data_IF_481226383029
#
_entry.id   IF_481226383029
#
_cell.length_a   1.000
_cell.length_b   1.000
_cell.length_c   1.000
_cell.angle_alpha   90.00
_cell.angle_beta   90.00
_cell.angle_gamma   90.00
#
_symmetry.space_group_name_H-M   'P 1'
#
loop_
_entity.id
_entity.type
_entity.pdbx_description
1 polymer ?
#
# COMPACT_ATOMS: atom_id res chain seq x y z
N UNK A 1 31.70 -20.47 -5.93
CA UNK A 1 30.59 -18.99 -5.27
C UNK A 1 29.40 -19.13 -5.28
N UNK A 2 28.88 -19.18 -4.10
CA UNK A 2 27.45 -20.12 -3.60
C UNK A 2 26.77 -18.35 -3.84
N UNK A 3 26.29 -17.66 -4.90
CA UNK A 3 25.38 -16.34 -4.43
C UNK A 3 23.92 -16.57 -4.24
N UNK A 4 23.96 -15.59 -3.08
CA UNK A 4 22.30 -15.66 -2.82
C UNK A 4 21.00 -15.44 -3.98
N UNK A 5 19.97 -15.67 -3.73
CA UNK A 5 18.62 -15.48 -4.42
C UNK A 5 19.12 -14.46 -5.34
N UNK A 6 18.62 -14.87 -6.86
CA UNK A 6 18.60 -13.27 -7.68
C UNK A 6 17.71 -13.60 -8.41
N UNK A 7 17.20 -12.74 -9.36
CA UNK A 7 16.05 -12.21 -10.17
C UNK A 7 16.62 -13.55 -11.59
N UNK A 8 15.80 -14.05 -11.84
CA UNK A 8 15.36 -15.14 -13.32
C UNK A 8 16.57 -14.60 -14.20
N UNK A 9 16.78 -12.89 -14.71
CA UNK A 9 18.23 -12.78 -15.27
C UNK A 9 19.14 -13.31 -14.95
N UNK A 10 19.30 -13.14 -13.27
CA UNK A 10 20.50 -12.91 -13.31
C UNK A 10 21.24 -14.38 -13.23
N UNK A 11 19.98 -15.69 -13.09
CA UNK A 11 20.33 -16.73 -12.70
C UNK A 11 20.91 -17.34 -13.98
N UNK A 12 20.18 -16.41 -15.34
CA UNK A 12 20.24 -16.71 -16.69
C UNK A 12 22.18 -16.27 -16.76
N UNK A 13 22.43 -15.50 -16.22
CA UNK A 13 23.59 -14.63 -16.47
C UNK A 13 25.15 -15.63 -15.61
N UNK A 14 23.98 -15.75 -14.43
CA UNK A 14 25.18 -16.85 -13.73
C UNK A 14 25.25 -18.09 -14.57
N UNK A 15 24.82 -18.64 -14.89
CA UNK A 15 24.64 -19.48 -15.87
C UNK A 15 25.59 -19.37 -17.34
N UNK A 16 25.65 -18.45 -18.20
CA UNK A 16 26.60 -18.15 -18.81
C UNK A 16 28.14 -17.83 -18.24
N UNK A 17 27.83 -17.11 -17.16
CA UNK A 17 29.36 -16.83 -16.49
C UNK A 17 30.33 -18.23 -16.35
N UNK A 18 29.30 -19.30 -15.48
CA UNK A 18 29.39 -20.54 -15.10
C UNK A 18 30.26 -21.54 -16.47
N UNK A 19 29.32 -21.03 -17.64
CA UNK A 19 29.73 -21.80 -19.41
C UNK A 19 31.18 -21.09 -19.50
N UNK A 20 31.30 -19.89 -19.38
CA UNK A 20 32.40 -19.20 -19.71
C UNK A 20 33.83 -19.79 -18.88
N UNK A 21 33.38 -19.87 -17.44
CA UNK A 21 34.67 -20.22 -16.35
C UNK A 21 34.91 -21.74 -17.50
N UNK A 22 33.77 -22.57 -17.83
CA UNK A 22 34.65 -24.08 -17.60
C UNK A 22 34.91 -23.93 -19.24
N UNK A 23 34.89 -23.07 -20.57
CA UNK A 23 35.30 -23.26 -20.96
C UNK A 23 36.72 -22.51 -21.40
N UNK A 24 36.85 -21.57 -20.59
CA UNK A 24 38.26 -20.92 -20.35
C UNK A 24 39.31 -21.72 -19.48
N UNK A 25 38.35 -23.13 -18.43
CA UNK A 25 39.37 -23.98 -17.84
C UNK A 25 40.05 -25.23 -19.16
N UNK A 26 38.21 -25.29 -19.40
CA UNK A 26 39.02 -26.40 -20.80
C UNK A 26 40.25 -26.16 -21.63
N UNK A 27 40.42 -24.84 -21.97
CA UNK A 27 41.29 -24.37 -23.44
C UNK A 27 42.53 -23.90 -22.60
N UNK A 28 42.87 -24.52 -20.61
CA UNK A 28 44.07 -24.05 -20.56
C UNK A 28 44.02 -22.62 -19.85
N UNK A 29 43.04 -21.73 -20.14
CA UNK A 29 43.47 -20.48 -20.09
C UNK A 29 42.57 -19.96 -18.40
N UNK A 30 43.79 -18.79 -18.28
CA UNK A 30 42.77 -18.38 -16.68
C UNK A 30 41.63 -18.04 -16.47
N UNK A 31 41.16 -18.09 -15.49
CA UNK A 31 39.26 -17.33 -15.32
C UNK A 31 39.68 -15.81 -14.79
N UNK A 32 40.38 -15.31 -14.32
CA UNK A 32 40.87 -14.02 -13.32
C UNK A 32 40.64 -13.20 -15.03
N UNK A 33 39.87 -11.89 -14.49
CA UNK A 33 39.53 -10.52 -15.10
C UNK A 33 38.80 -10.96 -16.48
N UNK A 34 38.61 -12.26 -16.99
CA UNK A 34 37.55 -12.90 -18.20
C UNK A 34 36.40 -12.87 -17.92
N UNK A 35 36.13 -12.82 -16.67
CA UNK A 35 34.35 -12.98 -16.31
C UNK A 35 34.03 -11.98 -16.34
N UNK A 36 32.79 -11.78 -16.74
CA UNK A 36 32.19 -10.43 -16.78
C UNK A 36 31.75 -10.41 -15.05
N UNK A 37 32.22 -9.27 -14.31
CA UNK A 37 32.34 -9.01 -13.04
C UNK A 37 30.77 -7.64 -13.23
N UNK A 38 29.31 -8.13 -12.57
CA UNK A 38 28.62 -7.44 -12.17
C UNK A 38 29.28 -7.33 -10.45
N UNK A 39 29.65 -6.06 -10.71
CA UNK A 39 29.71 -5.81 -9.06
C UNK A 39 28.44 -4.98 -8.66
N UNK A 40 27.33 -5.85 -7.92
CA UNK A 40 26.26 -5.34 -7.58
C UNK A 40 26.53 -3.87 -6.33
N UNK A 41 26.34 -2.81 -6.59
CA UNK A 41 26.44 -1.55 -5.28
C UNK A 41 25.73 -2.11 -4.02
N UNK A 42 26.83 -2.04 -3.31
CA UNK A 42 25.88 -2.47 -1.81
C UNK A 42 25.41 -1.21 -1.18
N UNK A 43 23.71 -1.64 -0.86
CA UNK A 43 23.39 -0.49 -0.26
C UNK A 43 23.90 -0.10 0.89
N UNK A 44 24.23 1.22 1.03
CA UNK A 44 24.34 1.60 2.68
C UNK A 44 23.50 1.02 3.44
N UNK A 45 24.24 0.99 4.62
CA UNK A 45 23.36 0.67 5.84
C UNK A 45 22.44 1.71 6.33
N UNK A 46 21.25 1.21 6.49
CA UNK A 46 20.19 1.88 7.49
C UNK A 46 20.17 2.25 8.50
N UNK A 47 19.94 3.74 8.81
CA UNK A 47 19.56 4.13 10.60
C UNK A 47 19.11 2.99 11.06
N UNK A 48 19.67 2.47 12.55
CA UNK A 48 19.02 2.16 13.28
C UNK A 48 17.61 2.73 13.93
N UNK A 49 17.54 4.20 14.10
CA UNK A 49 16.68 4.51 13.96
C UNK A 49 15.34 4.37 13.24
N UNK A 50 15.58 4.26 12.07
CA UNK A 50 14.54 3.83 10.81
C UNK A 50 14.38 2.73 10.86
N UNK A 51 15.17 1.76 10.76
CA UNK A 51 14.55 0.35 11.13
C UNK A 51 13.91 -0.11 12.39
N UNK A 52 13.58 0.29 13.48
CA UNK A 52 13.11 0.66 14.60
C UNK A 52 11.62 0.81 14.30
N UNK A 53 11.30 1.63 13.45
CA UNK A 53 10.18 1.93 12.45
C UNK A 53 9.41 1.48 12.08
N UNK A 54 10.05 0.09 10.92
CA UNK A 54 9.53 -0.53 10.31
C UNK A 54 9.54 -1.59 10.56
N UNK A 55 7.74 -2.09 10.73
CA UNK A 55 7.00 -3.11 11.33
C UNK A 55 7.81 -4.43 10.86
N UNK A 56 7.87 -5.54 11.57
CA UNK A 56 8.72 -7.10 11.18
C UNK A 56 7.53 -7.48 11.11
N UNK A 57 7.38 -8.56 10.10
CA UNK A 57 7.12 -9.73 10.28
C UNK A 57 7.71 -10.69 9.95
N UNK A 58 7.10 -11.97 10.50
CA UNK A 58 7.74 -13.30 10.26
C UNK A 58 7.38 -14.05 9.08
N UNK A 59 8.57 -14.70 8.55
CA UNK A 59 8.31 -15.14 7.09
C UNK A 59 7.45 -16.58 7.34
N UNK A 60 6.45 -16.49 6.73
CA UNK A 60 5.20 -18.23 6.21
C UNK A 60 6.49 -18.59 5.74
N UNK A 61 6.51 -20.11 6.57
CA UNK A 61 7.66 -21.25 6.33
C UNK A 61 6.71 -21.95 5.34
N UNK A 62 7.11 -22.28 4.16
CA UNK A 62 6.74 -22.97 3.15
C UNK A 62 7.01 -24.92 3.65
N UNK A 63 5.81 -25.41 3.86
CA UNK A 63 5.49 -26.52 4.69
C UNK A 63 6.86 -27.53 3.51
N UNK A 64 7.48 -28.22 4.61
CA UNK A 64 8.50 -29.08 4.35
C UNK A 64 7.99 -30.93 4.41
N UNK A 65 8.39 -31.49 3.85
CA UNK A 65 8.34 -33.16 4.48
C UNK A 65 9.59 -33.07 5.27
N UNK A 66 9.56 -34.10 6.01
CA UNK A 66 10.95 -34.23 7.15
C UNK A 66 11.67 -34.73 6.39
N UNK A 67 13.30 -34.69 6.34
CA UNK A 67 14.08 -35.09 5.46
C UNK A 67 14.26 -36.46 5.76
N UNK A 68 14.01 -37.14 6.92
CA UNK A 68 13.60 -38.64 6.59
C UNK A 68 12.93 -39.88 5.87
N UNK A 69 12.24 -38.70 5.53
CA UNK A 69 10.23 -39.28 4.71
C UNK A 69 11.22 -38.95 2.82
N UNK A 70 11.87 -37.78 3.12
CA UNK A 70 12.34 -37.29 1.71
C UNK A 70 13.22 -37.85 1.15
N UNK A 71 14.20 -38.44 1.59
CA UNK A 71 15.32 -39.62 1.47
C UNK A 71 14.86 -41.20 0.89
N UNK A 72 13.29 -41.71 1.41
CA UNK A 72 12.56 -42.78 1.44
C UNK A 72 11.64 -42.77 0.65
N UNK A 73 10.48 -41.26 -0.45
CA UNK A 73 9.60 -41.11 -1.29
C UNK A 73 10.09 -40.72 -2.12
N UNK A 74 9.48 -40.32 -3.48
CA UNK A 74 9.70 -39.52 -4.58
C UNK A 74 8.13 -38.76 -4.65
N UNK A 75 8.30 -38.36 -3.09
CA UNK A 75 6.51 -37.28 -2.98
C UNK A 75 7.44 -35.79 -3.30
N UNK A 76 6.71 -35.22 -3.99
CA UNK A 76 6.79 -33.66 -4.12
C UNK A 76 7.27 -33.02 -2.37
N UNK A 77 7.88 -32.75 -2.26
CA UNK A 77 8.48 -32.07 -0.55
C UNK A 77 7.87 -30.94 -0.13
N UNK A 78 7.87 -30.13 -1.05
CA UNK A 78 7.42 -28.41 -0.63
C UNK A 78 5.62 -28.45 -0.83
N UNK A 79 4.83 -28.75 -0.06
CA UNK A 79 3.15 -28.74 0.13
C UNK A 79 2.72 -27.27 -0.35
N UNK A 80 3.85 -26.46 -0.29
CA UNK A 80 3.03 -25.06 -0.73
C UNK A 80 2.23 -24.41 0.14
N UNK A 81 1.79 -23.54 0.16
CA UNK A 81 0.66 -22.70 1.67
C UNK A 81 -0.29 -23.13 1.15
N UNK A 82 -0.97 -23.38 2.39
CA UNK A 82 -2.34 -23.38 2.48
C UNK A 82 -3.32 -22.12 2.23
N UNK A 83 -4.27 -21.32 1.56
CA UNK A 83 -4.97 -20.20 1.59
C UNK A 83 -4.19 -19.34 2.80
N UNK A 84 -4.88 -19.82 3.87
CA UNK A 84 -5.11 -18.98 5.00
C UNK A 84 -3.03 -18.57 4.77
N UNK A 85 -2.40 -19.17 4.46
CA UNK A 85 -1.00 -19.06 4.90
C UNK A 85 -0.45 -17.94 3.79
N UNK A 86 -1.22 -18.92 2.48
CA UNK A 86 -0.98 -17.41 1.31
C UNK A 86 -0.91 -16.17 1.38
N UNK A 87 -2.21 -15.94 2.33
CA UNK A 87 -2.93 -14.74 2.34
C UNK A 87 -1.95 -14.20 3.52
N UNK A 88 -1.48 -14.77 4.28
CA UNK A 88 -0.69 -14.41 5.76
C UNK A 88 0.76 -13.83 4.69
N UNK A 89 1.20 -14.67 3.96
CA UNK A 89 2.87 -14.50 3.53
C UNK A 89 2.65 -13.50 2.56
N UNK A 90 1.44 -13.05 1.65
CA UNK A 90 1.24 -11.97 1.02
C UNK A 90 0.62 -11.02 1.40
N UNK A 91 0.50 -10.54 2.92
CA UNK A 91 0.07 -9.78 3.72
C UNK A 91 1.47 -9.27 4.13
N UNK A 92 2.76 -9.98 4.19
CA UNK A 92 4.18 -9.09 4.67
C UNK A 92 4.57 -8.26 3.29
N UNK A 93 4.05 -8.73 2.11
CA UNK A 93 4.55 -7.34 1.10
C UNK A 93 4.53 -6.13 1.50
N UNK A 94 5.40 -5.25 1.30
CA UNK A 94 5.80 -4.11 1.57
C UNK A 94 5.57 -2.85 0.48
N UNK A 95 5.25 -3.58 -0.75
CA UNK A 95 5.43 -2.18 -1.99
C UNK A 95 6.68 -1.81 -2.28
N UNK A 96 7.55 -2.77 -2.28
CA UNK A 96 9.02 -2.12 -2.97
C UNK A 96 8.77 -2.13 -3.74
N UNK A 97 9.75 -1.09 -4.58
CA UNK A 97 9.73 0.03 -5.86
C UNK A 97 7.96 0.25 -5.78
N UNK A 98 7.47 0.21 -5.43
CA UNK A 98 6.21 1.05 -5.53
C UNK A 98 5.99 2.62 -4.92
N UNK A 99 7.49 3.29 -4.10
CA UNK A 99 7.77 4.54 -3.95
C UNK A 99 7.29 5.19 -4.31
N UNK A 100 7.44 6.90 -3.45
CA UNK A 100 6.80 8.38 -3.83
C UNK A 100 8.37 8.29 -4.94
N UNK A 101 7.31 9.24 -5.63
CA UNK A 101 8.69 10.28 -7.23
C UNK A 101 8.43 11.16 -7.39
N UNK A 102 8.91 11.80 -7.00
CA UNK A 102 9.08 13.80 -7.36
C UNK A 102 9.36 13.91 -8.85
N UNK A 103 8.11 14.73 -9.46
CA UNK A 103 8.52 16.25 -10.71
C UNK A 103 9.33 17.23 -10.48
N UNK A 104 10.79 17.38 -11.11
CA UNK A 104 11.71 18.08 -10.06
C UNK A 104 11.32 19.52 -11.03
N UNK A 105 10.14 19.83 -12.04
CA UNK A 105 9.97 21.08 -12.74
C UNK A 105 8.31 21.65 -12.02
N UNK A 106 8.10 20.78 -10.68
CA UNK A 106 6.98 21.10 -10.46
C UNK A 106 7.21 21.55 -8.80
N UNK A 107 8.48 20.92 -7.90
CA UNK A 107 8.92 20.70 -7.06
C UNK A 107 9.77 22.20 -6.36
N UNK A 108 8.93 22.83 -5.53
CA UNK A 108 9.59 24.28 -5.05
C UNK A 108 10.17 23.84 -3.38
N UNK A 109 10.51 22.67 -3.23
CA UNK A 109 11.80 22.45 -2.97
C UNK A 109 11.36 23.16 -1.03
N UNK A 110 10.06 23.35 -0.58
CA UNK A 110 9.25 23.45 -0.05
C UNK A 110 9.43 22.64 1.65
N UNK A 111 10.05 22.01 1.76
CA UNK A 111 10.71 20.89 3.08
C UNK A 111 9.56 19.88 3.79
N UNK A 112 7.81 20.44 3.02
CA UNK A 112 7.12 19.76 3.85
C UNK A 112 7.22 17.95 3.77
N UNK A 113 7.67 17.61 2.28
CA UNK A 113 7.82 15.66 2.55
C UNK A 113 8.59 15.67 3.65
N UNK A 114 10.00 16.27 3.30
CA UNK A 114 11.12 16.11 4.98
C UNK A 114 10.44 15.99 6.32
N UNK A 115 9.36 16.89 6.75
CA UNK A 115 8.62 17.41 8.01
C UNK A 115 7.86 15.96 7.97
N UNK A 116 7.04 15.55 6.76
CA UNK A 116 6.28 14.43 7.23
C UNK A 116 6.63 13.58 7.18
N UNK A 117 7.38 12.90 6.68
CA UNK A 117 8.06 11.71 6.52
C UNK A 117 8.74 11.15 7.57
N UNK A 118 7.72 10.23 8.50
CA UNK A 118 8.21 9.04 9.53
C UNK A 118 9.62 8.96 9.65
N UNK A 119 9.88 8.45 7.76
CA UNK A 119 11.03 7.64 7.87
C UNK A 119 12.51 8.57 7.51
N UNK A 120 12.60 9.99 6.87
CA UNK A 120 13.45 10.46 6.64
C UNK A 120 13.71 10.22 5.15
N UNK A 121 13.20 9.91 4.32
CA UNK A 121 13.18 9.33 3.03
C UNK A 121 13.10 10.40 1.70
N UNK A 122 12.60 11.63 2.33
CA UNK A 122 13.01 12.44 1.25
C UNK A 122 14.36 13.22 1.52
N UNK A 123 15.30 14.06 1.08
CA UNK A 123 16.37 14.35 0.88
C UNK A 123 15.94 15.87 0.09
N UNK A 124 16.38 16.94 0.37
CA UNK A 124 15.65 18.01 -0.45
C UNK A 124 17.47 18.89 -0.72
N UNK A 125 17.66 19.27 -2.10
CA UNK A 125 18.80 20.31 -2.24
C UNK A 125 18.04 21.35 -3.16
N UNK A 126 18.35 21.07 -4.33
CA UNK A 126 17.40 22.11 -4.93
C UNK A 126 16.17 21.50 -5.47
N UNK A 127 15.81 20.37 -5.30
CA UNK A 127 14.43 19.83 -5.23
C UNK A 127 14.64 18.69 -4.49
N UNK A 128 13.50 17.97 -4.45
CA UNK A 128 12.99 16.83 -3.15
C UNK A 128 13.90 15.36 -4.09
N UNK A 129 14.81 14.87 -3.55
CA UNK A 129 14.50 13.02 -4.08
C UNK A 129 13.86 12.13 -2.99
N UNK A 130 13.51 11.37 -3.22
CA UNK A 130 13.37 10.44 -2.43
C UNK A 130 13.95 8.86 -2.37
N UNK A 131 14.45 8.88 -1.31
CA UNK A 131 15.32 7.56 -1.53
C UNK A 131 14.78 6.20 -1.30
N UNK A 132 15.11 4.97 -2.41
CA UNK A 132 13.93 4.20 -2.54
C UNK A 132 14.14 3.13 -1.21
N UNK A 133 15.14 3.29 -0.78
CA UNK A 133 15.67 2.31 0.50
C UNK A 133 15.27 2.95 1.71
N UNK A 134 14.93 3.92 1.74
CA UNK A 134 13.75 4.20 2.87
C UNK A 134 12.90 4.37 2.89
N UNK A 135 11.91 4.59 1.84
CA UNK A 135 10.50 4.93 1.38
C UNK A 135 9.94 3.37 1.76
N UNK A 136 8.78 3.32 2.29
CA UNK A 136 7.74 2.47 2.86
C UNK A 136 6.19 2.77 1.80
N UNK A 137 6.79 3.21 0.37
CA UNK A 137 5.53 3.73 0.16
C UNK A 137 4.25 4.27 0.38
N UNK A 138 3.68 4.33 2.04
CA UNK A 138 2.81 4.64 2.40
C UNK A 138 2.02 6.09 1.80
N UNK A 139 2.58 6.57 0.96
CA UNK A 139 1.90 7.55 0.52
C UNK A 139 1.57 8.92 1.10
N UNK A 140 1.92 9.09 2.14
CA UNK A 140 1.83 9.98 3.27
C UNK A 140 2.49 11.56 2.77
N UNK A 141 3.39 11.34 1.84
CA UNK A 141 3.57 12.62 1.19
C UNK A 141 3.07 13.53 0.19
N UNK A 142 2.29 12.39 -0.57
CA UNK A 142 2.10 12.72 -1.84
C UNK A 142 0.74 14.37 -1.47
N UNK A 143 -0.13 14.16 -0.56
CA UNK A 143 -1.19 14.71 -0.85
C UNK A 143 -0.77 15.94 0.51
N UNK A 144 -0.11 15.90 0.76
CA UNK A 144 0.87 16.68 1.68
C UNK A 144 1.79 17.86 0.86
N UNK A 145 1.96 17.45 -0.56
CA UNK A 145 3.05 18.33 -1.42
C UNK A 145 1.90 19.74 -2.16
N UNK A 146 1.98 21.05 -1.39
CA UNK A 146 1.24 22.09 -2.08
C UNK A 146 1.32 22.19 -3.56
N UNK A 147 2.74 21.82 -4.34
CA UNK A 147 2.73 21.82 -5.89
C UNK A 147 2.10 20.52 -6.47
N UNK A 148 1.35 19.66 -6.11
CA UNK A 148 1.44 18.36 -6.46
C UNK A 148 2.08 17.88 -7.82
N UNK A 149 3.73 17.68 -6.62
CA UNK A 149 4.95 17.51 -7.37
C UNK A 149 5.09 15.90 -7.32
N UNK A 150 4.35 15.02 -6.27
CA UNK A 150 4.61 13.78 -5.62
C UNK A 150 3.68 13.02 -6.30
N UNK A 151 4.26 11.87 -6.91
CA UNK A 151 3.53 10.74 -7.29
C UNK A 151 3.93 9.80 -6.82
N UNK A 152 3.62 8.59 -6.92
CA UNK A 152 3.61 6.83 -6.60
C UNK A 152 3.67 5.98 -7.52
N UNK A 153 4.84 5.11 -7.83
CA UNK A 153 4.91 4.20 -8.61
C UNK A 153 3.86 3.15 -8.61
N UNK A 154 3.26 2.76 -8.21
CA UNK A 154 2.74 1.69 -7.64
C UNK A 154 0.87 1.87 -7.79
N UNK A 155 0.62 3.16 -7.77
CA UNK A 155 -0.60 3.97 -7.93
C UNK A 155 -0.67 5.16 -8.03
N UNK A 156 -1.66 5.66 -9.26
CA UNK A 156 -1.58 7.27 -9.24
C UNK A 156 -2.68 8.07 -8.27
N UNK A 157 -1.82 8.89 -8.24
CA UNK A 157 -2.86 9.56 -6.85
C UNK A 157 -4.10 10.32 -7.38
N UNK A 158 -3.42 10.89 -8.63
CA UNK A 158 -4.76 11.61 -9.49
C UNK A 158 -5.81 10.98 -9.88
N UNK A 159 -5.60 9.37 -9.81
CA UNK A 159 -6.29 8.28 -10.66
C UNK A 159 -7.77 8.17 -9.68
N UNK A 160 -7.32 7.91 -9.08
CA UNK A 160 -8.55 7.33 -7.68
C UNK A 160 -9.64 8.51 -7.95
N UNK A 161 -8.76 10.38 -8.39
CA UNK A 161 -10.04 11.01 -8.10
C UNK A 161 -10.72 11.43 -9.67
N UNK A 162 -9.93 11.11 -10.84
CA UNK A 162 -10.72 10.91 -11.58
C UNK A 162 -11.28 9.79 -11.87
N UNK A 163 -11.07 8.38 -11.53
CA UNK A 163 -11.89 7.54 -11.91
C UNK A 163 -13.59 7.20 -11.10
N UNK A 164 -13.47 8.67 -9.65
CA UNK A 164 -14.73 8.90 -9.11
C UNK A 164 -15.66 9.14 -9.70
N UNK A 165 -16.05 9.04 -10.72
CA UNK A 165 -17.43 9.80 -11.88
C UNK A 165 -17.61 8.66 -12.68
N UNK A 166 -16.69 7.73 -13.13
CA UNK A 166 -17.31 6.44 -13.40
C UNK A 166 -17.34 5.34 -12.95
N UNK A 167 -16.73 5.56 -11.35
CA UNK A 167 -16.72 4.28 -10.71
C UNK A 167 -18.31 4.18 -9.75
N UNK A 168 -18.54 5.27 -9.38
CA UNK A 168 -19.68 6.04 -8.61
C UNK A 168 -20.75 5.94 -9.84
N UNK A 169 -20.59 6.38 -11.10
CA UNK A 169 -21.78 6.79 -12.26
C UNK A 169 -23.18 7.35 -12.06
N UNK A 170 -24.11 7.05 -12.68
CA UNK A 170 -25.17 7.72 -12.13
C UNK A 170 -25.46 7.38 -10.95
N UNK A 171 -25.76 8.26 -9.80
CA UNK A 171 -27.21 7.43 -9.15
C UNK A 171 -28.52 7.30 -9.42
N UNK A 172 -29.08 6.08 -9.10
CA UNK A 172 -30.11 6.31 -9.12
C UNK A 172 -31.07 7.15 -7.96
N UNK A 173 -31.96 7.87 -8.59
CA UNK A 173 -32.70 8.53 -7.51
C UNK A 173 -34.22 7.89 -6.87
N UNK A 174 -34.70 6.53 -7.79
CA UNK A 174 -35.33 5.67 -6.99
C UNK A 174 -34.62 4.93 -5.82
N UNK A 175 -33.43 5.48 -5.23
CA UNK A 175 -32.75 4.83 -4.58
C UNK A 175 -33.18 4.59 -3.11
N UNK A 176 -33.17 3.39 -2.77
CA UNK A 176 -33.65 3.62 -0.96
C UNK A 176 -32.48 3.12 0.05
N UNK A 177 -31.48 2.85 -0.49
CA UNK A 177 -30.29 2.54 0.03
C UNK A 177 -28.87 3.44 -0.34
N UNK A 178 -28.07 4.10 0.63
CA UNK A 178 -27.12 5.36 0.61
C UNK A 178 -26.24 4.91 -0.27
N UNK A 179 -25.66 6.08 -0.94
CA UNK A 179 -24.50 5.05 -2.09
C UNK A 179 -23.32 5.95 -0.98
N UNK A 180 -22.29 4.90 -0.57
CA UNK A 180 -21.24 5.43 -0.12
C UNK A 180 -20.17 5.17 -0.67
N UNK A 181 -19.10 6.08 -0.74
CA UNK A 181 -17.55 5.96 -1.60
C UNK A 181 -16.75 5.59 -0.28
N UNK A 182 -16.27 4.52 -0.76
CA UNK A 182 -15.36 3.64 0.75
C UNK A 182 -13.91 4.03 0.23
N UNK A 183 -12.80 4.80 0.97
CA UNK A 183 -11.47 4.78 0.60
C UNK A 183 -10.80 3.39 1.43
N UNK A 184 -10.49 2.24 0.82
CA UNK A 184 -10.21 0.94 1.40
C UNK A 184 -8.77 0.57 1.43
N UNK A 185 -7.75 0.52 2.81
CA UNK A 185 -6.57 0.17 2.56
C UNK A 185 -6.35 -1.25 2.30
N UNK A 186 -5.83 -1.16 0.78
CA UNK A 186 -5.23 -2.85 0.29
C UNK A 186 -3.98 -3.84 0.97
N UNK A 187 -3.22 -2.99 1.99
CA UNK A 187 -2.13 -3.64 2.83
C UNK A 187 -2.24 -4.59 4.10
N UNK A 188 -3.87 -4.30 4.18
CA UNK A 188 -4.24 -5.63 4.82
C UNK A 188 -5.87 -5.81 4.41
N UNK A 189 -6.43 -4.93 4.04
CA UNK A 189 -7.70 -5.45 3.61
C UNK A 189 -7.64 -6.15 2.42
N UNK A 190 -7.13 -5.39 1.08
CA UNK A 190 -7.17 -6.16 -0.17
C UNK A 190 -7.05 -7.72 -0.15
N UNK A 191 -5.97 -7.58 1.13
CA UNK A 191 -5.63 -9.69 0.91
C UNK A 191 -6.89 -10.08 1.85
N UNK A 192 -6.80 -9.85 3.15
CA UNK A 192 -8.03 -10.72 3.63
C UNK A 192 -9.09 -10.43 2.79
N UNK A 193 -9.86 -9.81 2.07
CA UNK A 193 -11.03 -9.65 1.79
C UNK A 193 -11.80 -8.39 2.53
N UNK A 194 -12.73 -7.34 1.83
CA UNK A 194 -13.32 -6.62 2.70
C UNK A 194 -14.85 -7.15 2.16
N UNK A 195 -15.86 -7.63 2.65
CA UNK A 195 -17.10 -7.94 2.63
C UNK A 195 -17.83 -6.82 2.99
N UNK A 196 -18.00 -5.83 2.26
CA UNK A 196 -18.40 -4.36 2.07
C UNK A 196 -20.01 -4.60 1.34
N UNK A 197 -20.97 -3.93 2.21
CA UNK A 197 -22.19 -3.91 2.02
C UNK A 197 -22.55 -3.20 0.76
N UNK A 198 -23.78 -3.75 -0.60
CA UNK A 198 -23.92 -3.41 -1.82
C UNK A 198 -23.40 -1.91 -1.91
N UNK A 199 -24.10 -1.27 -1.48
CA UNK A 199 -24.25 0.00 -1.36
C UNK A 199 -22.85 0.78 -1.35
N UNK A 200 -21.77 0.74 -1.02
CA UNK A 200 -20.68 0.37 -1.21
C UNK A 200 -20.07 0.59 -2.53
N UNK A 201 -19.02 1.95 -2.67
CA UNK A 201 -17.96 2.01 -3.85
C UNK A 201 -16.60 2.24 -3.52
N UNK A 202 -16.01 0.97 -3.52
CA UNK A 202 -15.16 1.08 -3.18
C UNK A 202 -13.76 1.43 -3.90
N UNK A 203 -12.56 2.20 -3.35
CA UNK A 203 -11.62 3.08 -4.21
C UNK A 203 -10.53 2.53 -3.05
N UNK A 204 -9.51 1.27 -3.56
CA UNK A 204 -8.60 0.46 -2.77
C UNK A 204 -7.53 1.49 -2.91
N UNK A 205 -7.16 2.36 -1.91
CA UNK A 205 -5.59 2.74 -1.49
C UNK A 205 -4.68 2.00 -0.84
N UNK A 206 -3.47 2.12 -1.34
CA UNK A 206 -2.37 1.24 -1.00
C UNK A 206 -2.29 1.85 0.91
N UNK A 207 -2.58 2.90 0.96
CA UNK A 207 -3.05 3.35 2.46
C UNK A 207 -3.56 4.75 2.44
N UNK A 208 -4.55 4.54 3.72
CA UNK A 208 -5.66 5.75 4.06
C UNK A 208 -4.77 6.52 3.91
N UNK A 209 -3.38 6.71 4.39
CA UNK A 209 -2.77 8.15 4.35
C UNK A 209 -2.36 8.93 3.36
N UNK A 210 -2.90 8.18 2.36
CA UNK A 210 -2.79 8.80 0.92
C UNK A 210 -4.18 9.80 0.76
N UNK A 211 -5.11 9.39 1.22
CA UNK A 211 -6.14 10.11 1.33
C UNK A 211 -6.67 11.47 1.79
N UNK A 212 -6.90 12.24 0.62
CA UNK A 212 -6.78 13.82 0.99
C UNK A 212 -8.01 13.88 1.62
N UNK A 213 -8.18 15.28 2.02
CA UNK A 213 -9.69 16.13 1.95
C UNK A 213 -10.25 16.35 0.44
N UNK A 214 -9.78 16.51 -0.70
CA UNK A 214 -10.25 16.60 -1.85
C UNK A 214 -10.74 15.45 -2.44
N UNK A 215 -10.18 14.56 -2.04
CA UNK A 215 -11.08 13.08 -2.57
C UNK A 215 -11.98 12.79 -1.70
N UNK A 216 -11.97 13.38 -0.30
CA UNK A 216 -13.71 12.77 0.34
C UNK A 216 -14.63 13.98 -0.24
N UNK A 217 -13.72 15.21 -0.50
CA UNK A 217 -14.91 16.36 -1.22
C UNK A 217 -15.15 16.01 -2.42
N UNK A 218 -14.53 15.38 -3.38
CA UNK A 218 -15.02 14.92 -4.55
C UNK A 218 -15.99 13.87 -4.54
N UNK A 219 -15.89 12.92 -3.76
CA UNK A 219 -16.87 11.56 -3.39
C UNK A 219 -18.37 12.57 -3.30
N UNK A 220 -18.70 13.29 -2.44
CA UNK A 220 -19.66 14.43 -2.58
C UNK A 220 -20.08 15.19 -3.95
N UNK A 221 -19.42 15.69 -4.17
CA UNK A 221 -19.42 16.31 -6.00
C UNK A 221 -19.67 14.80 -6.32
N UNK A 222 -19.41 13.87 -6.65
CA UNK A 222 -19.75 12.72 -7.45
C UNK A 222 -21.22 12.30 -7.32
N UNK A 223 -21.88 12.95 -5.79
CA UNK A 223 -23.19 12.22 -5.15
C UNK A 223 -23.05 10.77 -4.62
N UNK A 224 -22.28 10.90 -3.54
CA UNK A 224 -22.06 10.20 -2.72
C UNK A 224 -22.93 10.97 -1.36
N UNK A 225 -23.81 9.87 -0.65
CA UNK A 225 -24.65 10.07 0.28
C UNK A 225 -23.72 10.35 1.75
N UNK A 226 -22.66 9.30 1.66
CA UNK A 226 -21.82 9.01 3.08
C UNK A 226 -20.64 8.72 2.11
N UNK A 227 -19.65 9.14 2.94
CA UNK A 227 -17.82 8.50 2.99
C UNK A 227 -17.19 7.81 4.01
N UNK A 228 -16.61 7.02 3.35
CA UNK A 228 -15.67 5.69 4.89
C UNK A 228 -14.79 5.96 4.55
N UNK A 229 -13.76 6.07 5.49
CA UNK A 229 -12.16 5.98 5.34
C UNK A 229 -11.95 4.75 5.98
N UNK A 230 -11.63 3.27 5.31
CA UNK A 230 -11.85 2.36 6.07
C UNK A 230 -10.11 2.50 6.39
N UNK A 231 -9.98 1.94 7.37
CA UNK A 231 -8.43 1.73 7.77
C UNK A 231 -8.51 0.37 8.61
N UNK A 232 -6.83 0.18 8.74
CA UNK A 232 -6.05 -0.79 9.60
C UNK A 232 -6.71 -0.46 11.39
N UNK A 233 -6.73 -1.32 12.11
CA UNK A 233 -7.81 -0.89 13.33
C UNK A 233 -6.00 -0.85 14.66
N UNK A 234 -6.26 -0.45 15.74
CA UNK A 234 -5.33 0.77 16.41
C UNK A 234 -3.92 -0.90 16.29
N UNK A 235 -3.31 0.67 16.32
CA UNK A 235 -1.64 -0.80 16.61
C UNK A 235 -1.52 -1.71 15.69
N UNK A 236 -1.98 -1.52 14.73
CA UNK A 236 -2.10 -2.53 13.32
C UNK A 236 -1.29 -2.32 12.32
N UNK A 237 -1.65 -0.81 12.14
CA UNK A 237 -0.87 -0.42 10.85
C UNK A 237 0.43 -0.92 10.62
N UNK A 238 1.08 -0.80 9.35
CA UNK A 238 2.40 -1.19 8.96
C UNK A 238 3.46 -0.15 9.13
N UNK A 239 2.65 1.49 9.37
CA UNK A 239 3.39 2.56 9.17
C UNK A 239 3.24 3.46 10.53
N UNK A 240 4.11 4.27 10.62
CA UNK A 240 4.05 4.97 11.35
C UNK A 240 3.50 6.33 11.31
N UNK A 241 2.42 6.95 12.69
CA UNK A 241 2.44 7.94 12.97
C UNK A 241 1.12 8.27 12.06
N UNK A 242 0.79 7.50 11.27
CA UNK A 242 -0.56 7.36 9.77
C UNK A 242 -2.11 7.83 10.53
N UNK A 243 -2.10 7.43 11.70
CA UNK A 243 -3.68 7.19 12.38
C UNK A 243 -3.88 8.48 12.92
N UNK A 244 -3.05 9.67 13.33
CA UNK A 244 -3.52 10.59 14.07
C UNK A 244 -3.56 11.87 12.58
N UNK A 245 -2.86 11.16 11.51
CA UNK A 245 -2.95 12.37 10.55
C UNK A 245 -4.32 12.06 9.40
N UNK A 246 -4.86 10.75 9.11
CA UNK A 246 -5.84 10.41 8.80
C UNK A 246 -7.08 11.10 9.58
N UNK A 247 -7.15 10.69 10.96
CA UNK A 247 -7.93 11.45 12.01
C UNK A 247 -8.12 12.54 11.85
N UNK A 248 -7.37 13.40 11.76
CA UNK A 248 -7.60 15.27 11.49
C UNK A 248 -7.69 15.73 9.80
N UNK A 249 -7.38 14.34 8.97
CA UNK A 249 -8.19 14.85 7.93
C UNK A 249 -9.53 14.73 7.67
N UNK A 250 -10.27 13.52 8.16
CA UNK A 250 -11.55 13.27 8.25
C UNK A 250 -11.99 14.44 8.94
N UNK A 251 -11.61 14.67 9.85
CA UNK A 251 -11.99 16.05 10.69
C UNK A 251 -12.45 16.99 10.29
N UNK A 252 -11.07 17.84 9.02
CA UNK A 252 -11.21 18.70 8.59
C UNK A 252 -12.13 18.40 7.32
N UNK A 253 -12.91 17.45 6.51
CA UNK A 253 -13.49 16.97 6.01
C UNK A 253 -14.78 17.30 6.66
N UNK A 254 -14.93 16.45 7.72
CA UNK A 254 -16.63 16.89 8.19
C UNK A 254 -16.93 18.31 8.42
N UNK A 255 -15.40 19.32 8.69
CA UNK A 255 -15.69 20.93 9.24
C UNK A 255 -15.68 21.48 7.90
N UNK A 256 -15.01 21.00 6.50
CA UNK A 256 -15.60 21.83 5.79
C UNK A 256 -17.20 21.47 4.53
N UNK A 257 -17.12 20.06 5.22
CA UNK A 257 -19.21 19.59 4.42
C UNK A 257 -19.95 20.31 5.65
N UNK A 258 -19.72 20.33 6.99
CA UNK A 258 -20.49 21.43 7.74
C UNK A 258 -20.68 22.36 7.63
N UNK A 259 -19.35 23.51 6.90
CA UNK A 259 -19.98 24.52 6.61
C UNK A 259 -20.40 24.80 5.29
N UNK A 260 -20.62 23.66 4.51
CA UNK A 260 -21.53 23.68 3.32
C UNK A 260 -22.86 23.25 3.84
N UNK A 261 -23.20 23.00 4.53
CA UNK A 261 -24.94 23.08 5.56
C UNK A 261 -24.95 21.30 5.51
N UNK A 262 -24.30 20.32 5.04
CA UNK A 262 -23.96 19.15 5.24
C UNK A 262 -23.95 18.77 6.65
N UNK A 263 -24.60 17.37 6.94
CA UNK A 263 -23.83 16.96 8.30
C UNK A 263 -22.64 16.36 8.51
N UNK A 264 -21.88 16.58 9.37
CA UNK A 264 -20.31 16.22 9.67
C UNK A 264 -20.59 14.19 10.01
N UNK A 265 -22.00 13.84 9.98
CA UNK A 265 -20.89 12.42 10.42
C UNK A 265 -21.13 11.46 9.01
N UNK A 266 -21.64 12.57 8.02
CA UNK A 266 -21.83 12.00 6.58
C UNK A 266 -20.15 11.19 6.51
N UNK A 267 -19.03 11.58 7.16
CA UNK A 267 -18.01 11.01 6.88
C UNK A 267 -17.68 10.07 7.78
N UNK A 268 -17.18 8.98 8.16
CA UNK A 268 -16.85 8.37 9.03
C UNK A 268 -15.13 7.96 8.80
N UNK A 269 -14.25 7.76 9.45
CA UNK A 269 -13.31 6.89 9.68
C UNK A 269 -13.60 5.46 10.45
N UNK A 270 -13.79 4.69 9.90
CA UNK A 270 -13.96 3.08 10.06
C UNK A 270 -12.40 2.24 10.39
N UNK A 271 -12.59 1.56 11.29
CA UNK A 271 -11.59 0.42 11.79
C UNK A 271 -11.86 -0.55 11.95
N UNK A 272 -11.31 -1.38 12.08
CA UNK A 272 -11.59 -2.94 12.23
C UNK A 272 -11.65 -2.90 13.68
N UNK A 273 -12.96 -3.34 14.75
CA UNK A 273 -13.29 -3.80 15.51
C UNK A 273 -12.76 -5.66 15.72
N UNK A 274 -11.56 -6.08 16.47
CA UNK A 274 -10.71 -7.41 16.72
C UNK A 274 -11.75 -8.04 17.41
N UNK A 275 -12.60 -8.88 16.72
CA UNK A 275 -13.98 -10.01 17.43
C UNK A 275 -14.58 -10.55 16.36
N UNK A 276 -14.80 -12.29 16.32
CA UNK A 276 -15.25 -12.73 16.09
C UNK A 276 -15.82 -13.59 14.33
N UNK A 277 -14.12 -14.12 13.99
CA UNK A 277 -14.57 -14.85 12.65
C UNK A 277 -15.25 -14.42 11.40
N UNK A 278 -15.89 -13.32 11.58
CA UNK A 278 -16.30 -12.97 9.86
C UNK A 278 -15.09 -11.73 9.61
N UNK A 279 -15.52 -10.84 8.64
CA UNK A 279 -14.55 -9.69 8.26
C UNK A 279 -15.08 -8.70 9.34
N UNK A 280 -13.87 -8.09 9.83
CA UNK A 280 -13.57 -7.21 10.87
C UNK A 280 -14.31 -5.84 10.71
N UNK A 281 -14.63 -5.37 9.45
CA UNK A 281 -15.25 -4.27 8.94
C UNK A 281 -16.74 -4.41 8.33
N UNK A 282 -17.16 -5.39 8.50
CA UNK A 282 -19.08 -5.54 8.28
C UNK A 282 -19.74 -4.94 8.54
N UNK A 283 -19.55 -4.71 10.26
CA UNK A 283 -20.34 -4.31 11.10
C UNK A 283 -20.41 -2.99 11.14
N UNK A 284 -19.34 -2.13 11.34
CA UNK A 284 -19.20 -1.07 11.01
C UNK A 284 -19.43 -0.01 10.33
N UNK A 285 -19.79 -1.04 8.64
CA UNK A 285 -19.92 -0.70 7.41
C UNK A 285 -21.64 -0.61 7.62
N UNK A 286 -22.09 -1.55 8.07
CA UNK A 286 -23.58 -1.62 8.05
C UNK A 286 -24.26 -0.55 8.97
N UNK A 287 -23.82 -0.22 10.29
CA UNK A 287 -23.55 0.90 11.21
C UNK A 287 -23.49 2.01 10.91
N UNK A 288 -22.72 1.82 9.81
CA UNK A 288 -22.38 3.83 9.06
C UNK A 288 -23.10 3.94 8.00
N UNK A 289 -23.70 2.63 7.61
CA UNK A 289 -24.89 2.54 6.44
C UNK A 289 -26.19 3.07 6.67
N UNK A 290 -26.47 2.45 7.92
CA UNK A 290 -27.73 2.51 8.36
C UNK A 290 -28.09 4.30 9.18
N UNK A 291 -26.44 4.87 9.71
CA UNK A 291 -26.81 5.99 9.97
C UNK A 291 -27.04 7.17 9.26
N UNK A 292 -25.92 6.97 7.43
CA UNK A 292 -26.65 7.83 6.67
C UNK A 292 -27.81 7.75 6.21
N UNK A 293 -28.25 6.06 6.30
CA UNK A 293 -29.77 6.62 5.66
C UNK A 293 -31.02 7.13 6.52
N UNK A 294 -30.36 7.26 7.64
CA UNK A 294 -30.89 8.02 8.83
C UNK A 294 -30.73 9.48 9.05
N UNK A 295 -30.25 9.84 8.18
CA UNK A 295 -29.74 11.58 8.13
C UNK A 295 -30.68 11.71 6.23
N UNK A 296 -31.26 10.37 6.07
CA UNK A 296 -31.49 11.09 4.90
C UNK A 296 -30.70 11.00 3.53
N UNK A 297 -30.98 10.48 2.33
CA UNK A 297 -30.48 10.43 1.25
C UNK A 297 -30.50 12.07 0.34
N UNK A 298 -29.36 12.11 -0.06
CA UNK A 298 -29.32 13.67 -0.88
C UNK A 298 -30.01 13.05 -2.48
N UNK A 299 -30.32 14.80 -2.33
CA UNK A 299 -30.96 14.81 -3.60
C UNK A 299 -30.08 15.37 -4.38
N UNK A 300 -30.09 14.84 -5.92
CA UNK A 300 -28.49 15.44 -6.63
C UNK A 300 -29.43 16.90 -7.10
#
# INVERSE_FOLDING_TARGET
MVTGPGSAIAAVANGHRAALAMHLFLQGETIEGKLPVQEKDSLNEMRQEVLAKICKMPRQKVQHLAPAVRVKTMEHFESGYTEKEALAEASRCRGCAAGAVVDTNKCMACLTCLRVCPYGAPVVKAWSEIRPDYCQACGLCAPECPAGAISMVGYDVKEIRNSMVTTVGCVDAKRTDPLIVAFVCTNRLGVHGADLPANYRPFPVHCTSRVDVLDILKAFETGADGVAVVRCGEGSCKYEKIEPRVKARVKRGQELIKALGMEPERIALLSAVTNNGGHPYTAACVEFSEKVKALGLRAK
#
